data_IF_824866588836
#
_entry.id   IF_824866588836
#
_cell.length_a   1.000
_cell.length_b   1.000
_cell.length_c   1.000
_cell.angle_alpha   90.00
_cell.angle_beta   90.00
_cell.angle_gamma   90.00
#
_symmetry.space_group_name_H-M   'P 1'
#
loop_
_entity.id
_entity.type
_entity.pdbx_description
1 polymer ?
#
# COMPACT_ATOMS: atom_id res chain seq x y z
N UNK A 1 -7.23 -3.11 -61.19
CA UNK A 1 -7.63 -3.64 -59.86
C UNK A 1 -8.70 -3.21 -59.38
N UNK A 2 -9.46 -4.19 -59.18
CA UNK A 2 -11.44 -3.84 -58.63
C UNK A 2 -11.34 -2.67 -57.48
N UNK A 3 -12.13 -1.33 -57.60
CA UNK A 3 -12.84 -0.74 -56.38
C UNK A 3 -13.02 -1.42 -55.14
N UNK A 4 -13.53 -2.63 -55.08
CA UNK A 4 -13.98 -3.91 -54.31
C UNK A 4 -12.58 -4.09 -54.15
N UNK A 5 -11.64 -4.14 -54.07
CA UNK A 5 -10.42 -4.29 -53.19
C UNK A 5 -10.16 -3.71 -52.25
N UNK A 6 -10.09 -2.58 -52.65
CA UNK A 6 -9.58 -0.85 -52.25
C UNK A 6 -10.37 -1.15 -51.22
N UNK A 7 -11.55 -1.06 -51.58
CA UNK A 7 -12.58 -0.83 -50.02
C UNK A 7 -12.16 -1.87 -48.82
N UNK A 8 -12.27 -3.41 -49.52
CA UNK A 8 -12.01 -4.14 -48.36
C UNK A 8 -10.42 -4.01 -47.80
N UNK A 9 -9.39 -3.32 -48.57
CA UNK A 9 -8.10 -3.16 -47.57
C UNK A 9 -8.43 -1.92 -46.78
N UNK A 10 -9.31 -0.61 -46.76
CA UNK A 10 -9.47 0.34 -46.46
C UNK A 10 -10.08 -0.20 -44.66
N UNK A 11 -11.34 -0.91 -45.05
CA UNK A 11 -12.05 -1.72 -44.00
C UNK A 11 -11.46 -2.29 -42.66
N UNK A 12 -10.44 -3.16 -43.27
CA UNK A 12 -9.18 -3.80 -42.38
C UNK A 12 -8.63 -2.88 -42.22
N UNK A 13 -8.25 -1.89 -42.22
CA UNK A 13 -6.62 -1.13 -42.29
C UNK A 13 -7.58 -0.58 -40.49
N UNK A 14 -9.32 -0.39 -41.04
CA UNK A 14 -9.65 0.70 -39.81
C UNK A 14 -10.01 -0.11 -38.68
N UNK A 15 -10.39 -1.44 -38.88
CA UNK A 15 -10.72 -2.47 -38.23
C UNK A 15 -9.14 -2.63 -37.27
N UNK A 16 -8.00 -2.36 -37.89
CA UNK A 16 -6.93 -2.82 -37.06
C UNK A 16 -6.49 -1.58 -35.75
N UNK A 17 -6.97 -0.40 -36.28
CA UNK A 17 -6.90 1.10 -35.74
C UNK A 17 -7.38 0.75 -34.29
N UNK A 18 -8.65 0.08 -34.45
CA UNK A 18 -9.57 0.15 -33.19
C UNK A 18 -8.91 -0.75 -31.85
N UNK A 19 -7.96 -1.64 -31.87
CA UNK A 19 -7.30 -2.22 -30.98
C UNK A 19 -6.71 -2.36 -30.17
N UNK A 20 -6.04 -0.84 -29.94
CA UNK A 20 -5.17 -0.23 -28.87
C UNK A 20 -6.14 0.40 -28.28
N UNK A 21 -7.63 0.49 -27.95
CA UNK A 21 -8.59 1.26 -26.90
C UNK A 21 -8.60 0.26 -25.78
N UNK A 22 -7.64 -1.40 -25.80
CA UNK A 22 -8.26 -1.62 -24.85
C UNK A 22 -6.93 -1.80 -23.63
N UNK A 23 -6.31 -0.95 -23.61
CA UNK A 23 -4.50 -0.92 -23.16
C UNK A 23 -5.36 -0.20 -21.56
N UNK A 24 -6.35 0.50 -20.85
CA UNK A 24 -6.22 0.99 -19.84
C UNK A 24 -5.73 -0.19 -18.96
N UNK A 25 -4.69 0.16 -17.74
CA UNK A 25 -4.35 -0.02 -17.05
C UNK A 25 -5.36 -0.43 -16.11
N UNK A 26 -5.54 -1.49 -15.36
CA UNK A 26 -7.10 -1.88 -14.24
C UNK A 26 -6.50 -1.66 -13.68
N UNK A 27 -7.64 -1.47 -12.19
CA UNK A 27 -7.65 -0.48 -11.36
C UNK A 27 -8.20 -1.63 -10.09
N UNK A 28 -7.28 -1.38 -8.78
CA UNK A 28 -8.04 -2.03 -8.07
C UNK A 28 -7.43 -1.65 -6.18
N UNK A 29 -8.55 -2.31 -5.32
CA UNK A 29 -8.79 -1.25 -4.39
C UNK A 29 -8.07 -2.38 -3.33
N UNK A 30 -7.38 -1.92 -2.32
CA UNK A 30 -6.46 -1.98 -1.08
C UNK A 30 -7.24 -1.76 0.06
N UNK A 31 -7.66 -2.60 0.48
CA UNK A 31 -8.28 -2.16 2.24
C UNK A 31 -7.69 -3.15 3.45
N UNK A 32 -8.07 -3.28 4.53
CA UNK A 32 -7.41 -3.81 5.59
C UNK A 32 -7.48 -3.37 6.70
N UNK A 33 -7.46 -3.92 7.80
CA UNK A 33 -6.96 -3.49 9.28
C UNK A 33 -5.61 -3.96 9.44
N UNK A 34 -5.78 -2.84 10.57
CA UNK A 34 -3.99 -2.62 11.42
C UNK A 34 -4.25 -3.01 13.09
N UNK A 35 -3.56 -4.24 13.23
CA UNK A 35 -3.62 -4.95 14.71
C UNK A 35 -2.24 -4.68 15.29
N UNK A 36 -2.52 -4.97 16.50
CA UNK A 36 -1.23 -4.61 17.48
C UNK A 36 -0.71 -6.22 17.45
N UNK A 37 0.28 -6.35 16.68
CA UNK A 37 0.78 -7.80 16.97
C UNK A 37 0.71 -9.07 17.81
N UNK A 38 1.04 -8.67 19.06
CA UNK A 38 0.30 -9.41 20.15
C UNK A 38 -0.29 -9.58 21.02
N UNK A 39 -1.31 -8.42 21.08
CA UNK A 39 -2.52 -8.01 21.26
C UNK A 39 -3.59 -8.34 20.65
N UNK A 40 -3.41 -8.49 19.19
CA UNK A 40 -4.78 -8.04 18.21
C UNK A 40 -5.53 -7.06 18.42
N UNK A 41 -5.66 -6.16 19.44
CA UNK A 41 -6.08 -5.11 19.37
C UNK A 41 -5.95 -4.18 18.28
N UNK A 42 -6.82 -3.62 17.42
CA UNK A 42 -7.59 -2.89 15.91
C UNK A 42 -6.46 -1.34 16.76
N UNK A 43 -5.80 -1.43 15.82
CA UNK A 43 -4.95 0.07 16.07
C UNK A 43 -4.82 1.55 14.61
N UNK A 44 -6.12 2.52 15.74
CA UNK A 44 -6.04 3.69 15.31
C UNK A 44 -5.91 4.76 14.25
N UNK A 45 -5.45 5.38 13.78
CA UNK A 45 -4.55 6.53 13.12
C UNK A 45 -3.17 6.04 12.81
N UNK A 46 -2.98 4.88 12.39
CA UNK A 46 -1.71 4.73 11.81
C UNK A 46 -1.76 5.06 10.56
N UNK A 47 -0.59 5.54 9.96
CA UNK A 47 -0.20 6.03 8.96
C UNK A 47 0.26 5.10 7.98
N UNK A 48 -0.61 4.82 6.95
CA UNK A 48 0.01 3.87 5.79
C UNK A 48 0.41 4.41 4.51
N UNK A 49 1.45 3.81 4.12
CA UNK A 49 1.62 4.15 2.55
C UNK A 49 2.45 3.77 1.21
N UNK A 50 1.79 3.52 0.48
CA UNK A 50 2.37 2.95 -1.11
C UNK A 50 3.44 3.40 -1.53
N UNK A 51 4.51 3.31 -0.80
CA UNK A 51 6.04 3.94 -0.80
C UNK A 51 5.99 4.07 -2.90
N UNK A 52 6.37 3.57 -3.33
CA UNK A 52 6.34 3.88 -5.27
C UNK A 52 5.56 4.53 -5.19
N UNK A 53 3.85 4.78 -5.08
CA UNK A 53 3.01 5.50 -5.12
C UNK A 53 2.82 6.89 -4.97
N UNK A 54 3.62 7.05 -3.88
CA UNK A 54 3.75 7.95 -2.94
C UNK A 54 2.01 8.60 -2.33
N UNK A 55 1.34 6.91 -2.01
CA UNK A 55 -0.19 7.15 -1.79
C UNK A 55 -0.13 6.90 -0.28
N UNK A 56 -1.18 7.86 0.45
CA UNK A 56 -0.83 7.73 2.15
C UNK A 56 -2.63 7.72 1.83
N UNK A 57 -2.50 6.89 3.47
CA UNK A 57 -3.94 7.11 4.00
C UNK A 57 -3.62 6.51 5.43
N UNK A 58 -4.54 6.95 6.30
CA UNK A 58 -4.41 6.59 7.56
C UNK A 58 -5.99 5.87 8.24
N UNK A 59 -5.75 4.97 9.48
CA UNK A 59 -6.43 3.73 9.63
C UNK A 59 -7.24 4.71 10.49
N UNK A 60 -9.02 3.88 10.55
CA UNK A 60 -9.89 4.83 11.50
C UNK A 60 -10.01 4.46 12.63
N UNK A 61 -11.31 4.88 13.88
CA UNK A 61 -10.86 4.18 14.85
C UNK A 61 -11.04 3.35 14.95
N UNK A 62 -11.35 2.16 14.23
CA UNK A 62 -11.76 0.79 13.90
C UNK A 62 -10.42 0.11 13.82
N UNK A 63 -9.38 0.97 13.40
CA UNK A 63 -8.08 0.34 13.05
C UNK A 63 -8.18 -0.14 11.41
N UNK A 64 -9.14 0.43 10.17
CA UNK A 64 -9.57 0.07 9.39
C UNK A 64 -9.03 0.85 8.26
N UNK A 65 -8.23 0.65 7.44
CA UNK A 65 -7.62 1.75 5.76
C UNK A 65 -8.01 0.88 4.63
N UNK A 66 -7.90 1.98 3.72
CA UNK A 66 -8.11 1.63 2.25
C UNK A 66 -7.33 2.55 1.18
N UNK A 67 -7.37 2.12 0.46
CA UNK A 67 -6.75 2.70 -1.02
C UNK A 67 -8.01 2.51 -2.16
N UNK A 68 -8.14 3.29 -3.15
CA UNK A 68 -8.89 2.88 -3.92
C UNK A 68 -8.41 3.55 -4.91
N UNK A 69 -9.08 2.65 -6.31
CA UNK A 69 -8.08 3.01 -7.64
C UNK A 69 -6.76 2.88 -7.60
N UNK A 70 -5.97 2.18 -7.38
CA UNK A 70 -4.98 1.47 -7.28
C UNK A 70 -4.48 1.06 -8.69
N UNK A 71 -3.18 1.36 -9.30
CA UNK A 71 -3.31 0.48 -10.87
C UNK A 71 -2.34 -0.53 -10.03
N UNK A 72 -2.74 -1.70 -11.24
CA UNK A 72 -2.49 -2.96 -10.79
C UNK A 72 -0.82 -3.00 -10.54
N UNK A 73 -0.01 -3.76 -9.71
CA UNK A 73 1.38 -3.88 -9.65
C UNK A 73 1.72 -4.48 -8.29
N UNK A 74 2.99 -4.44 -8.27
CA UNK A 74 3.85 -4.72 -7.09
C UNK A 74 4.33 -3.19 -6.72
N UNK A 75 3.88 -3.52 -5.22
CA UNK A 75 4.28 -2.06 -4.59
C UNK A 75 4.81 -2.76 -2.82
N UNK A 76 5.56 -0.98 -2.68
CA UNK A 76 6.17 -1.57 -0.54
C UNK A 76 5.08 -0.61 -0.39
N UNK A 77 4.56 -1.22 0.77
CA UNK A 77 3.38 -1.01 1.91
C UNK A 77 3.98 -0.83 3.17
N UNK A 78 3.87 0.53 3.53
CA UNK A 78 4.59 0.86 4.83
C UNK A 78 3.56 1.09 5.66
N UNK A 79 3.78 1.20 6.84
CA UNK A 79 2.94 1.57 7.98
C UNK A 79 3.76 2.14 9.17
N UNK A 80 3.65 3.45 9.86
CA UNK A 80 4.01 3.83 10.73
C UNK A 80 3.19 4.64 12.05
N UNK A 81 3.08 4.15 13.14
CA UNK A 81 2.97 4.40 14.57
C UNK A 81 3.74 4.83 15.61
N UNK A 82 3.02 5.99 16.29
CA UNK A 82 4.05 6.18 17.53
C UNK A 82 4.14 5.00 18.66
N UNK A 83 5.38 4.69 18.98
CA UNK A 83 4.98 3.56 20.01
C UNK A 83 5.35 2.15 19.41
N UNK A 84 5.26 1.76 17.65
CA UNK A 84 5.49 0.60 17.11
C UNK A 84 6.97 0.50 15.87
N UNK A 85 7.45 -0.90 15.56
CA UNK A 85 8.52 -0.60 14.53
C UNK A 85 7.53 0.08 13.26
N UNK A 86 8.39 0.37 12.89
CA UNK A 86 8.19 0.94 11.44
C UNK A 86 7.96 -0.96 10.25
N UNK A 87 6.86 -0.69 9.62
CA UNK A 87 6.65 -1.52 9.02
C UNK A 87 6.53 -1.19 7.29
N UNK A 88 7.22 -2.62 6.83
CA UNK A 88 7.55 -1.95 5.48
C UNK A 88 7.27 -3.37 4.76
N UNK A 89 6.37 -4.00 3.49
CA UNK A 89 6.02 -5.11 2.87
C UNK A 89 5.97 -4.97 1.88
N UNK A 90 6.25 -5.97 1.13
CA UNK A 90 6.32 -5.92 -0.88
C UNK A 90 4.77 -6.67 -0.78
N UNK A 91 3.69 -5.60 -1.43
CA UNK A 91 2.69 -6.44 -1.78
C UNK A 91 2.68 -6.52 -3.33
N UNK A 92 1.57 -7.28 -4.05
CA UNK A 92 1.13 -7.66 -4.79
C UNK A 92 -0.32 -7.29 -5.37
N UNK A 93 -0.85 -6.15 -5.79
CA UNK A 93 -1.68 -5.72 -6.23
C UNK A 93 -2.26 -6.17 -7.84
N UNK A 94 -2.47 -7.61 -7.85
CA UNK A 94 -2.90 -8.23 -9.12
C UNK A 94 -4.54 -8.00 -9.13
N UNK A 95 -5.44 -8.13 -8.01
CA UNK A 95 -6.55 -7.72 -7.93
C UNK A 95 -6.97 -7.14 -6.79
N UNK A 96 -8.45 -6.93 -6.09
CA UNK A 96 -8.97 -6.44 -4.96
C UNK A 96 -8.47 -7.17 -3.86
N UNK A 97 -7.98 -6.38 -2.91
CA UNK A 97 -7.75 -6.90 -1.72
C UNK A 97 -8.54 -5.98 -0.61
N UNK A 98 -9.52 -7.22 -0.02
CA UNK A 98 -10.01 -6.26 1.15
C UNK A 98 -10.11 -6.69 2.71
N UNK A 99 -9.46 -7.81 2.93
CA UNK A 99 -9.17 -8.25 4.17
C UNK A 99 -7.70 -8.23 4.75
N UNK A 100 -7.01 -7.12 4.36
CA UNK A 100 -5.61 -7.60 4.52
C UNK A 100 -5.43 -7.07 6.25
N UNK A 101 -3.97 -7.97 6.89
CA UNK A 101 -4.25 -7.60 7.99
C UNK A 101 -2.90 -7.20 8.31
N UNK A 102 -2.78 -5.99 8.64
CA UNK A 102 -1.09 -5.35 8.77
C UNK A 102 -0.92 -5.61 10.56
N UNK A 103 0.32 -6.08 10.60
CA UNK A 103 0.30 -6.16 12.29
C UNK A 103 1.17 -5.58 12.76
N UNK A 104 1.93 -4.73 13.81
CA UNK A 104 2.36 -3.65 13.50
C UNK A 104 2.98 -4.01 15.33
N UNK A 105 3.99 -4.39 15.45
CA UNK A 105 5.28 -4.31 16.76
C UNK A 105 5.54 -3.56 17.95
N UNK A 106 5.40 -3.88 18.90
CA UNK A 106 5.66 -2.61 19.35
C UNK A 106 6.92 -2.67 19.66
N UNK A 107 7.52 -1.23 20.04
CA UNK A 107 8.90 -0.84 20.15
C UNK A 107 9.59 -0.36 21.12
N UNK A 108 9.94 -1.54 21.52
CA UNK A 108 10.58 -1.22 23.39
C UNK A 108 12.25 -0.75 23.22
N UNK A 109 11.70 0.73 23.60
CA UNK A 109 12.89 1.29 23.58
C UNK A 109 13.22 2.16 24.62
N UNK A 110 12.46 2.94 24.90
CA UNK A 110 12.48 3.65 25.63
C UNK A 110 13.26 3.02 27.46
N UNK A 111 12.90 1.99 27.58
CA UNK A 111 14.10 1.27 28.95
C UNK A 111 15.20 1.17 28.72
N UNK A 112 15.62 1.20 27.66
CA UNK A 112 17.12 1.31 27.78
C UNK A 112 17.30 2.56 27.80
N UNK A 113 17.28 3.40 27.04
CA UNK A 113 17.54 5.12 27.24
C UNK A 113 17.46 5.54 28.71
N UNK A 114 16.41 5.05 29.64
CA UNK A 114 16.16 5.75 30.28
C UNK A 114 17.63 5.03 31.69
N UNK A 115 17.33 3.90 31.22
CA UNK A 115 18.46 3.53 32.21
C UNK A 115 19.82 4.20 31.61
N UNK A 116 20.59 4.54 30.93
CA UNK A 116 21.74 4.81 30.67
C UNK A 116 21.67 6.09 31.13
N UNK A 117 20.64 7.10 30.93
CA UNK A 117 20.68 8.36 31.99
C UNK A 117 20.71 8.12 33.14
N UNK A 118 20.28 7.12 33.77
CA UNK A 118 20.36 7.29 34.86
C UNK A 118 21.76 7.20 35.13
N UNK A 119 22.20 6.36 34.87
CA UNK A 119 23.68 6.43 35.06
C UNK A 119 24.25 7.67 35.34
N UNK A 120 24.46 8.20 34.35
CA UNK A 120 25.11 9.00 33.66
C UNK A 120 24.98 10.02 34.96
N UNK A 121 24.06 10.05 35.28
CA UNK A 121 23.83 11.53 36.03
C UNK A 121 24.75 11.34 37.29
N UNK A 122 24.65 9.85 37.31
CA UNK A 122 24.73 10.00 38.59
C UNK A 122 26.38 10.16 38.97
N UNK A 123 26.79 9.77 38.10
CA UNK A 123 27.91 9.86 38.63
C UNK A 123 28.33 10.79 38.95
N UNK A 124 27.72 11.31 39.23
CA UNK A 124 28.29 13.09 39.16
C UNK A 124 28.89 13.09 40.40
N UNK A 125 28.75 12.47 40.61
CA UNK A 125 28.83 12.25 42.69
C UNK A 125 30.13 12.24 42.71
#
# INVERSE_FOLDING_TARGET
MSLKKLFFLSTVIFLIGHMNLFAQSEKVNLSGTIQDAKSGETLPFVVVNIKDLNLWTTSDINGKFSFKDVKKGEYTLTASCLGYKDYEMKINLSKNIEKYILKLEEQTLALKEVTVTATAGNKLN
#
